data_IF_222983037061
#
_entry.id   IF_222983037061
#
_cell.length_a   1.000
_cell.length_b   1.000
_cell.length_c   1.000
_cell.angle_alpha   90.00
_cell.angle_beta   90.00
_cell.angle_gamma   90.00
#
_symmetry.space_group_name_H-M   'P 1'
#
loop_
_entity.id
_entity.type
_entity.pdbx_description
1 polymer ?
#
# COMPACT_ATOMS: atom_id res chain seq x y z
N UNK A 1 66.17 7.42 13.61
CA UNK A 1 65.98 7.93 12.48
C UNK A 1 64.76 8.50 11.55
N UNK A 2 65.00 9.84 10.95
CA UNK A 2 63.91 10.78 10.42
C UNK A 2 63.27 9.83 9.35
N UNK A 3 61.85 10.52 9.29
CA UNK A 3 60.80 10.11 8.47
C UNK A 3 60.68 11.05 6.63
N UNK A 4 60.79 10.15 5.83
CA UNK A 4 60.51 10.82 4.71
C UNK A 4 59.33 11.90 4.06
N UNK A 5 59.55 12.96 4.35
CA UNK A 5 57.94 14.07 3.74
C UNK A 5 58.86 14.23 2.59
N UNK A 6 58.02 13.93 0.88
CA UNK A 6 57.73 14.79 -0.02
C UNK A 6 56.49 14.39 -0.08
N UNK A 7 55.35 15.22 -1.30
CA UNK A 7 55.42 16.59 -1.46
C UNK A 7 53.82 16.87 -1.46
N UNK A 8 53.23 18.53 -1.32
CA UNK A 8 51.98 18.48 -1.51
C UNK A 8 51.79 19.10 -2.98
N UNK A 9 51.33 18.71 -4.09
CA UNK A 9 51.08 19.42 -5.49
C UNK A 9 49.90 19.54 -5.29
N UNK A 10 48.99 20.72 -5.54
CA UNK A 10 47.77 21.08 -5.86
C UNK A 10 47.44 20.69 -7.19
N UNK A 11 46.10 19.90 -7.31
CA UNK A 11 46.34 20.02 -9.04
C UNK A 11 44.54 19.97 -9.50
N UNK A 12 43.73 20.70 -9.25
CA UNK A 12 42.08 21.00 -9.33
C UNK A 12 41.61 19.95 -10.65
N UNK A 13 40.83 19.20 -10.54
CA UNK A 13 40.10 18.37 -11.43
C UNK A 13 38.80 19.35 -12.67
N UNK A 14 39.24 19.34 -13.66
CA UNK A 14 38.47 19.75 -14.88
C UNK A 14 37.01 19.98 -14.44
N UNK A 15 36.28 20.92 -15.55
CA UNK A 15 34.77 20.83 -14.96
C UNK A 15 34.58 20.57 -16.33
N UNK A 16 32.60 20.09 -16.48
CA UNK A 16 32.10 19.61 -17.56
C UNK A 16 32.57 18.49 -18.30
N UNK A 17 31.51 17.52 -18.12
CA UNK A 17 31.08 16.67 -19.46
C UNK A 17 28.99 16.82 -18.99
N UNK A 18 28.28 17.30 -19.73
CA UNK A 18 27.16 17.78 -20.22
C UNK A 18 26.54 16.96 -21.01
N UNK A 19 25.84 15.71 -20.92
CA UNK A 19 25.18 15.11 -22.22
C UNK A 19 23.95 15.65 -22.30
N UNK A 20 23.84 15.77 -23.46
CA UNK A 20 22.58 16.46 -24.07
C UNK A 20 21.78 15.56 -25.08
N UNK A 21 20.61 15.17 -24.41
CA UNK A 21 19.41 14.49 -24.96
C UNK A 21 18.14 15.85 -24.96
N UNK A 22 17.35 16.08 -25.75
CA UNK A 22 15.88 16.77 -26.14
C UNK A 22 15.31 16.19 -27.68
N UNK A 23 14.04 16.03 -27.34
CA UNK A 23 12.84 15.22 -27.85
C UNK A 23 12.26 15.95 -29.12
N UNK A 24 11.44 14.57 -29.63
CA UNK A 24 10.57 14.50 -31.08
C UNK A 24 9.53 13.53 -31.15
N UNK A 25 8.28 13.47 -31.52
CA UNK A 25 7.50 14.65 -31.91
C UNK A 25 6.11 14.13 -31.67
N UNK A 26 5.05 13.97 -32.72
CA UNK A 26 3.97 13.90 -32.34
C UNK A 26 2.58 13.00 -33.36
N UNK A 27 1.45 12.68 -33.07
CA UNK A 27 0.13 12.75 -34.29
C UNK A 27 -0.81 11.44 -33.98
N UNK A 28 -1.49 11.06 -34.69
CA UNK A 28 -3.08 11.68 -34.34
C UNK A 28 -4.40 10.47 -34.21
N UNK A 29 -5.32 11.25 -34.03
CA UNK A 29 -6.41 11.00 -34.09
C UNK A 29 -8.29 11.38 -35.32
N UNK A 30 -8.68 10.47 -36.29
CA UNK A 30 -9.83 10.99 -36.37
C UNK A 30 -10.26 10.33 -37.69
N UNK A 31 -11.17 9.87 -37.53
CA UNK A 31 -12.13 8.93 -38.97
C UNK A 31 -13.35 8.14 -38.68
N UNK A 32 -14.56 8.10 -39.17
CA UNK A 32 -15.42 7.60 -39.46
C UNK A 32 -16.32 6.49 -38.13
N UNK A 33 -17.18 7.50 -37.54
CA UNK A 33 -18.68 6.83 -37.54
C UNK A 33 -19.82 7.54 -37.97
N UNK A 34 -20.10 6.68 -39.18
CA UNK A 34 -21.79 6.88 -39.25
C UNK A 34 -22.26 6.06 -40.63
N UNK A 35 -23.87 5.90 -41.06
CA UNK A 35 -24.55 4.98 -41.36
C UNK A 35 -24.29 3.44 -40.85
N UNK A 36 -26.27 2.79 -40.92
CA UNK A 36 -27.43 2.94 -41.37
C UNK A 36 -28.02 2.62 -39.72
N UNK A 37 -29.21 3.09 -39.27
CA UNK A 37 -30.81 3.79 -39.30
C UNK A 37 -31.82 2.44 -39.54
N UNK A 38 -33.08 3.06 -39.67
CA UNK A 38 -33.98 2.31 -38.68
C UNK A 38 -35.24 1.11 -39.55
N UNK A 39 -35.74 0.25 -39.44
CA UNK A 39 -37.21 -0.02 -39.14
C UNK A 39 -37.79 -0.99 -38.22
N UNK A 40 -39.01 -0.59 -37.55
CA UNK A 40 -39.59 -1.06 -36.49
C UNK A 40 -40.96 -2.78 -36.51
N UNK A 41 -40.51 -3.16 -36.89
CA UNK A 41 -41.26 -4.85 -36.78
C UNK A 41 -40.70 -6.38 -36.43
N UNK A 42 -39.93 -6.07 -36.14
CA UNK A 42 -39.03 -7.22 -35.85
C UNK A 42 -38.84 -7.53 -34.54
N UNK A 43 -39.00 -6.56 -33.25
CA UNK A 43 -38.64 -6.86 -31.99
C UNK A 43 -38.34 -7.56 -31.14
N UNK A 44 -39.46 -8.83 -31.07
CA UNK A 44 -39.27 -9.92 -30.48
C UNK A 44 -38.12 -11.21 -31.37
N UNK A 45 -38.28 -11.31 -32.54
CA UNK A 45 -37.43 -12.10 -33.51
C UNK A 45 -35.72 -11.23 -33.55
N UNK A 46 -35.85 -9.88 -33.42
CA UNK A 46 -34.37 -9.38 -33.23
C UNK A 46 -34.06 -9.37 -31.53
N UNK A 47 -34.65 -9.69 -30.86
CA UNK A 47 -34.57 -10.22 -29.24
C UNK A 47 -33.90 -11.65 -29.28
N UNK A 48 -34.66 -12.69 -29.72
CA UNK A 48 -33.93 -13.99 -29.62
C UNK A 48 -32.67 -14.03 -30.52
N UNK A 49 -32.98 -13.73 -31.71
CA UNK A 49 -31.47 -13.70 -32.78
C UNK A 49 -30.43 -12.69 -32.32
N UNK A 50 -30.56 -11.28 -31.53
CA UNK A 50 -29.54 -11.13 -30.52
C UNK A 50 -29.15 -11.72 -29.61
N UNK A 51 -29.90 -12.32 -28.61
CA UNK A 51 -29.81 -13.67 -27.54
C UNK A 51 -28.55 -14.59 -28.02
N UNK A 52 -29.02 -15.03 -29.32
CA UNK A 52 -28.17 -16.21 -30.01
C UNK A 52 -27.06 -15.67 -30.57
N UNK A 53 -26.96 -14.39 -31.31
CA UNK A 53 -25.63 -14.06 -31.81
C UNK A 53 -24.80 -13.93 -30.47
N UNK A 54 -25.57 -13.17 -29.64
CA UNK A 54 -24.65 -12.51 -28.39
C UNK A 54 -23.82 -13.77 -27.86
N UNK A 55 -24.63 -15.01 -27.30
CA UNK A 55 -24.21 -16.14 -27.04
C UNK A 55 -23.57 -16.81 -28.13
N UNK A 56 -23.42 -16.63 -29.51
CA UNK A 56 -22.87 -17.47 -30.13
C UNK A 56 -21.47 -16.09 -30.62
N UNK A 57 -21.28 -15.21 -30.57
CA UNK A 57 -20.16 -14.06 -30.49
C UNK A 57 -19.27 -14.32 -29.44
N UNK A 58 -19.97 -14.84 -28.29
CA UNK A 58 -19.34 -15.08 -26.82
C UNK A 58 -18.52 -16.46 -26.63
N UNK A 59 -19.14 -17.48 -27.34
CA UNK A 59 -18.59 -18.88 -27.53
C UNK A 59 -17.35 -18.60 -28.73
N UNK A 60 -17.90 -17.82 -29.46
CA UNK A 60 -16.96 -18.14 -30.90
C UNK A 60 -16.06 -16.80 -30.58
N UNK A 61 -16.06 -16.03 -29.60
CA UNK A 61 -14.95 -15.43 -29.03
C UNK A 61 -13.94 -15.81 -27.87
N UNK A 62 -14.62 -16.74 -27.00
CA UNK A 62 -13.39 -17.78 -26.18
C UNK A 62 -12.87 -18.83 -27.29
N UNK A 63 -13.41 -19.71 -28.11
CA UNK A 63 -12.98 -20.52 -29.11
C UNK A 63 -11.87 -19.93 -29.72
N UNK A 64 -12.21 -18.65 -30.14
CA UNK A 64 -11.22 -17.64 -31.24
C UNK A 64 -10.04 -17.32 -30.37
N UNK A 65 -10.21 -17.30 -29.08
CA UNK A 65 -9.31 -16.63 -27.66
C UNK A 65 -8.31 -18.16 -28.03
N UNK A 66 -9.03 -18.95 -27.22
CA UNK A 66 -8.23 -20.02 -26.78
C UNK A 66 -7.18 -20.99 -27.97
N UNK A 67 -7.64 -20.69 -29.29
CA UNK A 67 -6.92 -21.30 -31.06
C UNK A 67 -5.94 -19.96 -31.21
N UNK A 68 -6.09 -18.92 -31.07
CA UNK A 68 -5.16 -17.72 -31.11
C UNK A 68 -3.88 -18.20 -30.08
N UNK A 69 -4.30 -18.41 -28.84
CA UNK A 69 -3.38 -18.80 -27.44
C UNK A 69 -2.39 -19.59 -27.98
N UNK A 70 -2.33 -20.31 -28.93
CA UNK A 70 -1.39 -21.36 -29.71
C UNK A 70 -0.05 -20.67 -30.50
N UNK A 71 -0.92 -19.25 -30.97
CA UNK A 71 0.39 -18.61 -31.92
C UNK A 71 1.41 -17.21 -31.00
N UNK A 72 0.75 -16.96 -29.69
CA UNK A 72 1.61 -16.02 -29.41
C UNK A 72 0.82 -14.37 -28.78
N UNK A 73 1.44 -13.80 -27.80
CA UNK A 73 0.71 -12.88 -27.01
C UNK A 73 0.16 -12.00 -27.63
N UNK A 74 0.35 -10.99 -27.94
CA UNK A 74 -0.10 -10.07 -29.12
C UNK A 74 -1.73 -10.07 -29.25
N UNK A 75 -2.53 -11.22 -29.59
CA UNK A 75 -3.86 -11.54 -30.31
C UNK A 75 -4.75 -11.84 -29.36
N UNK A 76 -4.30 -12.16 -28.03
CA UNK A 76 -5.78 -12.28 -26.96
C UNK A 76 -6.04 -11.22 -26.01
N UNK A 77 -5.05 -10.23 -25.91
CA UNK A 77 -5.70 -8.88 -25.42
C UNK A 77 -6.52 -7.62 -26.42
N UNK A 78 -6.16 -7.93 -27.90
CA UNK A 78 -7.07 -7.32 -28.79
C UNK A 78 -8.87 -8.14 -28.58
N UNK A 79 -8.76 -9.13 -28.91
CA UNK A 79 -10.17 -10.11 -28.68
C UNK A 79 -11.33 -10.14 -27.71
N UNK A 80 -10.45 -9.83 -26.51
CA UNK A 80 -11.05 -10.10 -24.78
C UNK A 80 -11.48 -8.36 -24.82
N UNK A 81 -10.86 -7.47 -25.31
CA UNK A 81 -10.88 -5.81 -25.07
C UNK A 81 -12.47 -5.89 -25.59
N UNK A 82 -12.13 -6.09 -26.89
CA UNK A 82 -13.64 -6.21 -27.68
C UNK A 82 -14.84 -6.34 -27.59
N UNK A 83 -14.49 -7.70 -27.31
CA UNK A 83 -16.20 -8.58 -26.50
C UNK A 83 -16.13 -8.04 -25.07
N UNK A 84 -15.98 -7.72 -24.14
CA UNK A 84 -16.31 -7.28 -22.99
C UNK A 84 -16.32 -5.66 -22.89
N UNK A 85 -16.23 -5.22 -24.13
CA UNK A 85 -16.63 -3.64 -24.14
C UNK A 85 -18.02 -3.15 -24.59
N UNK A 86 -18.18 -4.44 -25.88
CA UNK A 86 -19.65 -4.77 -26.13
C UNK A 86 -20.13 -5.11 -25.53
N UNK A 87 -20.39 -6.37 -24.97
CA UNK A 87 -21.43 -7.01 -23.15
C UNK A 87 -21.26 -5.66 -22.76
N UNK A 88 -20.23 -4.96 -21.84
CA UNK A 88 -20.94 -3.92 -20.90
C UNK A 88 -21.65 -3.08 -21.65
N UNK A 89 -21.88 -2.68 -22.32
CA UNK A 89 -22.82 -1.25 -23.36
C UNK A 89 -24.15 -1.63 -23.74
N UNK A 90 -24.30 -3.28 -23.74
CA UNK A 90 -25.69 -3.68 -24.52
C UNK A 90 -26.43 -3.76 -22.79
N UNK A 91 -25.58 -4.18 -21.73
CA UNK A 91 -25.76 -4.67 -20.47
C UNK A 91 -26.27 -3.25 -19.63
N UNK A 92 -25.26 -1.78 -20.20
CA UNK A 92 -25.92 -0.47 -19.72
C UNK A 92 -27.15 -0.15 -19.83
N UNK A 93 -27.35 -0.50 -21.10
CA UNK A 93 -28.79 -0.29 -22.18
C UNK A 93 -29.92 -0.36 -21.64
N UNK A 94 -29.73 -1.90 -21.35
CA UNK A 94 -30.67 -2.37 -20.53
C UNK A 94 -31.17 -2.37 -18.91
N UNK A 95 -30.32 -1.43 -17.77
CA UNK A 95 -30.88 -0.90 -16.85
C UNK A 95 -31.09 0.48 -16.84
N UNK A 96 -31.42 0.79 -17.77
CA UNK A 96 -31.93 2.49 -18.09
C UNK A 96 -33.79 2.62 -18.25
N UNK A 97 -34.20 1.34 -18.25
CA UNK A 97 -35.55 0.88 -18.30
C UNK A 97 -36.74 0.72 -17.13
N UNK A 98 -35.42 0.08 -15.94
CA UNK A 98 -36.23 0.05 -14.31
C UNK A 98 -36.57 1.26 -13.79
N UNK A 99 -37.55 0.88 -13.35
CA UNK A 99 -38.60 1.73 -12.35
C UNK A 99 -37.94 2.74 -11.05
N UNK A 100 -37.58 3.91 -10.82
CA UNK A 100 -36.87 4.40 -9.18
C UNK A 100 -36.68 3.58 -8.25
N UNK A 101 -38.26 2.85 -8.08
CA UNK A 101 -38.47 2.37 -6.83
C UNK A 101 -37.56 1.07 -6.86
N UNK A 102 -37.56 0.09 -7.92
CA UNK A 102 -36.68 -0.60 -7.94
C UNK A 102 -35.45 -0.70 -7.49
N UNK A 103 -34.34 0.00 -8.05
CA UNK A 103 -33.32 0.87 -8.15
C UNK A 103 -32.57 1.25 -6.79
N UNK A 104 -33.59 1.78 -5.73
CA UNK A 104 -33.10 2.00 -4.30
C UNK A 104 -33.47 0.70 -3.82
N UNK A 105 -33.59 -0.39 -4.32
CA UNK A 105 -33.92 -1.51 -3.61
C UNK A 105 -32.52 -2.50 -4.23
N UNK A 106 -32.45 -2.33 -5.32
CA UNK A 106 -30.99 -3.03 -6.46
C UNK A 106 -29.80 -2.74 -5.79
N UNK A 107 -29.55 -1.34 -5.21
CA UNK A 107 -28.32 -0.45 -5.17
C UNK A 107 -28.27 -1.07 -3.39
N UNK A 108 -29.29 -0.74 -2.83
CA UNK A 108 -29.13 -1.58 -1.45
C UNK A 108 -28.53 -2.78 -1.60
N UNK A 109 -29.06 -4.14 -2.34
CA UNK A 109 -28.61 -5.56 -2.64
C UNK A 109 -26.94 -5.51 -3.19
N UNK A 110 -26.93 -4.87 -4.24
CA UNK A 110 -25.48 -4.04 -4.84
C UNK A 110 -24.39 -3.63 -3.39
N UNK A 111 -24.79 -2.70 -2.78
CA UNK A 111 -23.75 -2.50 -2.07
C UNK A 111 -23.95 -3.56 -0.87
N UNK A 112 -24.98 -4.51 -0.39
CA UNK A 112 -24.58 -5.59 0.20
C UNK A 112 -24.30 -6.67 -0.41
N UNK A 113 -24.42 -6.66 -1.49
CA UNK A 113 -23.54 -7.96 -2.44
C UNK A 113 -22.18 -7.51 -2.50
N UNK A 114 -21.87 -6.49 -3.03
CA UNK A 114 -20.62 -5.64 -3.06
C UNK A 114 -19.35 -5.66 -1.40
N UNK A 115 -20.65 -5.39 -0.49
CA UNK A 115 -19.77 -5.38 0.61
C UNK A 115 -19.54 -7.67 1.43
N UNK A 116 -20.34 -7.95 0.78
CA UNK A 116 -20.29 -9.25 1.17
C UNK A 116 -19.25 -10.11 0.07
N UNK A 117 -19.42 -9.58 -1.20
CA UNK A 117 -18.09 -9.97 -2.45
C UNK A 117 -16.20 -9.77 -1.87
N UNK A 118 -16.34 -8.24 -1.00
CA UNK A 118 -15.25 -7.98 -0.52
C UNK A 118 -15.15 -8.16 0.84
N UNK A 119 -15.03 -9.63 0.85
CA UNK A 119 -13.75 -10.68 1.93
C UNK A 119 -12.97 -10.21 1.50
N UNK A 120 -12.22 -9.29 2.72
CA UNK A 120 -10.73 -8.92 2.78
C UNK A 120 -10.35 -9.61 3.95
N UNK A 121 -9.00 -10.82 3.47
CA UNK A 121 -8.69 -11.65 4.22
C UNK A 121 -6.83 -10.38 4.69
N UNK A 122 -7.92 -9.75 5.97
CA UNK A 122 -6.70 -8.85 6.80
C UNK A 122 -5.63 -10.02 7.29
N UNK A 123 -4.67 -9.63 7.53
CA UNK A 123 -3.44 -10.48 8.20
C UNK A 123 -3.98 -11.41 9.68
N UNK A 124 -4.93 -10.40 9.84
CA UNK A 124 -5.51 -11.33 11.15
C UNK A 124 -6.75 -11.41 11.78
N UNK A 125 -7.69 -12.15 12.37
CA UNK A 125 -9.03 -11.92 12.80
C UNK A 125 -9.00 -11.07 13.88
N UNK A 126 -7.87 -11.14 14.58
CA UNK A 126 -7.66 -9.98 15.76
C UNK A 126 -7.67 -8.32 15.38
N UNK A 127 -6.66 -8.61 14.05
CA UNK A 127 -6.56 -7.20 13.31
C UNK A 127 -7.86 -6.57 13.23
N UNK A 128 -8.47 -7.55 11.96
CA UNK A 128 -9.84 -7.21 11.71
C UNK A 128 -11.21 -6.63 12.48
N UNK A 129 -10.95 -7.65 13.67
CA UNK A 129 -12.35 -7.44 15.06
C UNK A 129 -11.59 -5.71 15.80
N UNK A 130 -9.91 -5.56 15.70
CA UNK A 130 -9.69 -4.32 16.36
C UNK A 130 -10.08 -2.99 15.91
N UNK A 131 -10.43 -3.60 14.36
CA UNK A 131 -10.70 -2.04 13.10
C UNK A 131 -11.93 -1.75 13.51
N UNK A 132 -12.50 -3.39 13.01
CA UNK A 132 -14.10 -3.00 13.19
C UNK A 132 -14.69 -2.71 14.79
N UNK A 133 -14.25 -2.82 15.91
CA UNK A 133 -14.18 -2.04 17.49
C UNK A 133 -14.44 -1.09 17.22
N UNK A 134 -13.19 -0.19 17.07
CA UNK A 134 -12.41 1.01 17.14
C UNK A 134 -12.66 2.11 16.17
N UNK A 135 -13.03 1.35 14.89
CA UNK A 135 -12.77 2.27 13.84
C UNK A 135 -14.09 2.52 12.55
N UNK A 136 -14.32 3.56 11.79
CA UNK A 136 -15.22 3.66 11.05
C UNK A 136 -14.55 3.71 9.55
N UNK A 137 -14.67 2.41 9.05
CA UNK A 137 -14.28 2.31 7.84
C UNK A 137 -14.50 2.65 6.31
N UNK A 138 -13.66 3.59 5.75
CA UNK A 138 -14.16 4.40 3.98
C UNK A 138 -12.96 3.61 2.87
N UNK A 139 -13.15 3.36 2.21
CA UNK A 139 -12.60 2.50 0.60
C UNK A 139 -11.78 3.93 -0.51
N UNK A 140 -12.30 5.39 0.17
CA UNK A 140 -11.61 6.53 -0.34
C UNK A 140 -10.82 7.13 0.66
N UNK A 141 -9.54 8.09 -0.06
CA UNK A 141 -8.95 9.26 0.36
C UNK A 141 -10.02 10.07 0.86
N UNK A 142 -9.66 10.69 1.96
CA UNK A 142 -10.20 12.30 2.24
C UNK A 142 -9.86 13.39 1.46
N UNK A 143 -10.95 13.90 1.36
CA UNK A 143 -11.02 15.39 0.56
C UNK A 143 -9.38 16.10 0.30
N UNK A 144 -9.31 16.11 1.63
CA UNK A 144 -7.40 16.78 2.29
C UNK A 144 -6.79 15.78 1.89
N UNK A 145 -6.39 14.56 1.50
CA UNK A 145 -5.61 14.05 0.97
C UNK A 145 -5.45 13.56 -0.42
N UNK A 146 -4.05 13.11 -0.31
CA UNK A 146 -3.76 12.77 -1.59
C UNK A 146 -2.80 12.26 -2.11
N UNK A 147 -2.61 11.03 -2.54
CA UNK A 147 -1.61 9.96 -3.25
C UNK A 147 -2.10 9.73 -4.45
N UNK A 148 -1.06 9.76 -5.32
CA UNK A 148 -0.92 9.70 -6.80
C UNK A 148 -0.95 8.74 -6.81
N UNK A 149 -1.87 7.58 -7.83
CA UNK A 149 -1.65 6.40 -8.08
C UNK A 149 -1.62 5.62 -7.15
N UNK A 150 -2.65 5.96 -6.25
CA UNK A 150 -2.45 4.83 -4.65
C UNK A 150 -3.72 3.37 -4.77
N UNK A 151 -3.34 2.41 -4.99
CA UNK A 151 -4.50 1.29 -4.92
C UNK A 151 -4.75 0.70 -3.73
N UNK A 152 -5.95 0.16 -3.36
CA UNK A 152 -6.24 -0.55 -2.25
C UNK A 152 -6.46 -0.06 -1.27
N UNK A 153 -6.67 1.51 -1.39
CA UNK A 153 -7.11 2.19 0.03
C UNK A 153 -8.25 1.77 0.63
N UNK A 154 -7.71 1.86 2.22
CA UNK A 154 -8.76 1.52 3.25
C UNK A 154 -8.22 2.66 4.41
N UNK A 155 -9.27 3.63 5.00
CA UNK A 155 -9.30 4.83 5.59
C UNK A 155 -9.69 4.21 6.83
N UNK A 156 -9.56 3.96 7.68
CA UNK A 156 -10.06 4.25 9.48
C UNK A 156 -9.97 5.24 10.20
N UNK A 157 -11.08 5.40 10.51
CA UNK A 157 -11.63 7.09 10.91
C UNK A 157 -11.75 6.21 12.73
N UNK A 158 -11.47 6.80 13.65
CA UNK A 158 -11.45 6.39 15.32
C UNK A 158 -12.97 7.17 15.43
N UNK A 159 -13.68 6.10 16.24
CA UNK A 159 -14.74 6.50 16.47
C UNK A 159 -14.82 7.06 17.85
N UNK A 160 -13.85 7.92 18.15
CA UNK A 160 -13.93 8.43 19.23
C UNK A 160 -13.53 9.32 18.87
N UNK A 161 -12.71 10.15 18.14
CA UNK A 161 -12.59 11.26 17.71
C UNK A 161 -12.15 11.32 16.13
N UNK A 162 -12.91 11.94 14.79
CA UNK A 162 -12.46 11.92 13.62
C UNK A 162 -11.29 12.57 13.17
N UNK A 163 -10.60 12.79 14.21
CA UNK A 163 -9.64 13.92 13.72
C UNK A 163 -7.69 12.71 13.79
N UNK A 164 -8.22 11.52 14.10
CA UNK A 164 -7.63 10.29 14.51
C UNK A 164 -7.75 9.24 13.78
N UNK A 165 -6.81 9.19 12.36
CA UNK A 165 -7.33 7.58 11.48
C UNK A 165 -5.77 7.28 10.75
N UNK A 166 -6.35 6.88 10.49
CA UNK A 166 -5.03 5.28 10.05
C UNK A 166 -5.57 5.02 8.45
N UNK A 167 -4.65 5.81 7.73
CA UNK A 167 -4.66 5.49 6.30
C UNK A 167 -3.55 4.78 5.36
N UNK A 168 -4.05 3.34 4.85
CA UNK A 168 -4.02 2.34 4.38
C UNK A 168 -4.02 2.40 3.02
N UNK A 169 -2.64 2.04 2.28
CA UNK A 169 -2.78 1.75 0.94
C UNK A 169 -1.69 1.26 0.10
N UNK A 170 -1.58 1.18 -1.16
CA UNK A 170 -0.21 0.42 -1.97
C UNK A 170 -0.56 2.40 -2.77
N UNK A 171 1.63 2.20 -2.71
CA UNK A 171 1.98 3.04 -4.13
C UNK A 171 2.41 2.56 -4.96
N UNK A 172 2.33 3.30 -6.40
CA UNK A 172 3.04 2.96 -7.12
C UNK A 172 4.88 3.02 -7.19
N UNK A 173 4.96 3.44 -6.13
CA UNK A 173 6.97 3.98 -5.70
C UNK A 173 7.03 4.22 -4.50
N UNK A 174 8.39 4.20 -3.77
CA UNK A 174 8.62 4.73 -3.03
C UNK A 174 8.47 6.11 -2.38
N UNK A 175 9.21 6.70 -3.27
CA UNK A 175 9.29 8.31 -3.52
C UNK A 175 7.71 9.04 -4.21
N UNK A 176 6.42 7.97 -4.20
CA UNK A 176 5.54 8.35 -4.44
C UNK A 176 4.91 9.29 -3.46
N UNK A 177 4.69 10.87 -3.55
CA UNK A 177 4.20 11.99 -2.86
C UNK A 177 2.77 11.11 -1.72
N UNK A 178 2.61 11.71 -0.92
CA UNK A 178 1.27 11.74 0.29
C UNK A 178 1.55 12.58 0.54
N UNK A 179 -0.10 13.93 -0.12
CA UNK A 179 0.29 14.85 0.81
C UNK A 179 -1.63 15.11 1.67
N UNK A 180 -1.63 15.63 2.81
CA UNK A 180 -2.77 16.16 3.32
C UNK A 180 -2.41 17.26 4.09
N UNK A 181 -3.67 18.05 3.38
CA UNK A 181 -4.37 19.68 3.60
C UNK A 181 -2.94 20.27 3.24
N UNK A 182 -2.55 20.08 1.84
CA UNK A 182 -1.36 20.39 1.09
C UNK A 182 -0.42 20.57 1.51
N UNK A 183 0.18 19.80 2.26
CA UNK A 183 1.35 19.79 3.14
C UNK A 183 1.97 18.27 2.62
N UNK A 184 3.17 17.94 2.28
CA UNK A 184 3.68 16.70 2.77
C UNK A 184 3.80 16.38 3.38
N UNK A 185 3.42 14.57 3.63
CA UNK A 185 3.00 13.91 4.99
C UNK A 185 4.56 13.34 5.23
N UNK A 186 4.84 14.07 6.94
CA UNK A 186 6.51 13.53 7.20
C UNK A 186 7.07 12.38 6.80
N UNK A 187 7.39 11.58 6.82
CA UNK A 187 8.14 9.86 6.36
C UNK A 187 8.97 9.67 7.59
N UNK A 188 8.69 8.34 8.42
CA UNK A 188 9.45 7.15 9.49
C UNK A 188 9.79 6.74 8.66
N UNK A 189 11.54 6.74 9.29
CA UNK A 189 12.66 5.76 8.95
C UNK A 189 13.52 5.20 10.44
N UNK A 190 13.10 3.66 10.10
CA UNK A 190 13.73 3.05 11.13
C UNK A 190 15.07 2.84 11.24
N UNK A 191 16.07 3.64 11.74
CA UNK A 191 17.10 3.48 11.75
C UNK A 191 17.44 2.24 12.80
N UNK A 192 18.22 1.36 12.32
CA UNK A 192 18.92 0.45 13.95
C UNK A 192 19.85 0.56 14.74
N UNK A 193 19.88 0.49 15.87
CA UNK A 193 20.45 1.28 16.95
C UNK A 193 21.68 0.46 17.25
N UNK A 194 22.42 -0.55 16.37
CA UNK A 194 23.63 -1.09 16.32
C UNK A 194 24.50 -0.21 15.16
N UNK A 195 23.68 0.59 14.37
CA UNK A 195 24.51 1.23 13.27
C UNK A 195 25.60 2.76 13.63
N UNK A 196 26.48 2.80 12.74
CA UNK A 196 27.62 3.59 13.27
C UNK A 196 27.43 5.01 12.28
N UNK A 197 26.30 5.69 13.01
CA UNK A 197 26.46 6.93 12.43
C UNK A 197 27.30 7.91 11.91
N UNK A 198 28.09 7.16 12.54
CA UNK A 198 29.85 9.00 11.73
C UNK A 198 30.08 7.90 10.86
N UNK A 199 30.17 6.29 10.42
CA UNK A 199 30.38 5.79 9.33
C UNK A 199 29.01 5.25 8.37
N UNK A 200 28.32 5.90 8.21
CA UNK A 200 26.97 5.96 7.53
C UNK A 200 27.22 4.82 6.18
N UNK A 201 27.96 4.49 5.73
CA UNK A 201 27.97 3.53 4.63
C UNK A 201 29.10 1.92 5.40
N UNK A 202 28.96 1.63 6.44
CA UNK A 202 28.56 0.44 7.29
C UNK A 202 26.98 -0.21 7.39
N UNK A 203 25.94 0.84 7.56
CA UNK A 203 24.77 0.45 7.23
C UNK A 203 24.20 -0.49 6.10
N UNK A 204 24.04 -1.30 5.95
CA UNK A 204 23.79 -2.39 5.38
C UNK A 204 22.22 -2.51 5.60
N UNK A 205 20.82 -1.64 5.41
CA UNK A 205 19.83 -2.25 5.27
C UNK A 205 18.48 -1.79 4.47
N UNK A 206 18.10 -2.24 3.83
CA UNK A 206 17.14 -2.20 2.72
C UNK A 206 15.77 -1.16 2.65
N UNK A 207 15.51 -1.24 4.28
CA UNK A 207 14.46 0.27 4.03
C UNK A 207 15.10 1.45 4.25
N UNK A 208 16.68 1.67 5.17
CA UNK A 208 17.13 2.71 5.23
C UNK A 208 17.97 3.32 3.91
N UNK A 209 18.03 1.76 3.19
CA UNK A 209 18.67 2.23 1.52
C UNK A 209 17.35 3.08 0.81
N UNK A 210 16.22 2.63 1.17
CA UNK A 210 14.94 3.38 0.13
C UNK A 210 14.69 5.10 0.50
N UNK A 211 15.33 4.99 1.97
CA UNK A 211 15.24 6.64 2.25
C UNK A 211 16.55 7.41 1.75
N UNK A 212 17.32 6.83 2.06
CA UNK A 212 19.00 7.98 1.58
C UNK A 212 18.36 7.95 -0.13
N UNK A 213 18.43 6.63 -0.63
CA UNK A 213 17.89 7.03 -2.16
C UNK A 213 17.21 8.20 -2.49
N UNK A 214 15.88 8.09 -1.69
CA UNK A 214 15.08 9.30 -1.83
C UNK A 214 15.23 10.81 -1.14
N UNK A 215 16.04 10.70 -0.20
CA UNK A 215 16.90 12.03 0.50
C UNK A 215 17.92 12.87 -0.42
N UNK A 216 18.46 11.53 -0.99
CA UNK A 216 20.14 11.51 -1.77
C UNK A 216 21.11 11.87 -0.63
N UNK A 217 22.14 11.50 -0.94
CA UNK A 217 23.39 11.43 -0.04
C UNK A 217 23.62 12.49 0.34
N UNK A 218 23.58 13.78 0.18
CA UNK A 218 23.74 15.17 0.84
C UNK A 218 22.72 15.77 2.05
N UNK A 219 21.58 15.55 2.22
CA UNK A 219 20.36 15.37 2.64
C UNK A 219 20.71 14.10 3.45
N UNK A 220 20.41 12.98 3.02
CA UNK A 220 20.60 11.99 4.19
C UNK A 220 21.73 12.34 5.46
N UNK A 221 22.87 12.55 4.77
CA UNK A 221 24.08 12.67 5.83
C UNK A 221 23.89 13.65 6.64
N UNK A 222 22.92 14.60 6.20
CA UNK A 222 23.02 16.13 7.24
C UNK A 222 21.61 15.30 8.22
N UNK A 223 20.74 14.34 7.99
CA UNK A 223 19.74 14.19 8.77
C UNK A 223 20.37 12.88 9.82
N UNK A 224 21.45 12.47 9.20
CA UNK A 224 21.79 11.76 10.40
C UNK A 224 23.16 12.00 11.42
N UNK A 225 23.42 13.38 10.91
CA UNK A 225 24.13 14.16 11.84
C UNK A 225 23.49 14.67 12.84
N UNK A 226 22.02 15.36 12.55
CA UNK A 226 21.46 15.71 13.72
C UNK A 226 20.71 14.72 14.52
N UNK A 227 20.30 13.63 13.71
CA UNK A 227 19.62 12.23 14.83
C UNK A 227 21.05 11.51 15.29
N UNK A 228 22.17 11.46 15.16
CA UNK A 228 23.13 11.26 16.16
C UNK A 228 23.23 11.82 17.31
N UNK A 229 22.52 13.00 17.56
CA UNK A 229 22.46 13.79 18.84
C UNK A 229 21.22 13.60 19.92
N UNK A 230 20.03 12.35 19.31
CA UNK A 230 19.35 11.69 19.77
C UNK A 230 19.97 10.79 20.63
N UNK A 231 19.42 10.85 21.66
CA UNK A 231 20.03 8.89 22.70
C UNK A 231 19.23 8.00 22.41
N UNK A 232 20.22 7.33 21.99
CA UNK A 232 19.99 6.19 21.55
C UNK A 232 19.24 4.96 22.26
N UNK A 233 18.08 5.44 22.82
CA UNK A 233 16.95 4.38 23.37
C UNK A 233 15.51 3.94 22.12
N UNK A 234 15.18 3.03 22.56
CA UNK A 234 13.86 2.33 21.85
C UNK A 234 12.85 3.57 21.35
N UNK A 235 12.18 4.05 20.28
CA UNK A 235 11.95 4.65 19.83
C UNK A 235 12.31 6.40 20.08
N UNK A 236 13.21 6.74 20.38
CA UNK A 236 13.36 8.04 20.34
C UNK A 236 13.90 8.43 18.81
N UNK A 237 13.58 9.47 18.53
CA UNK A 237 13.94 10.37 17.07
C UNK A 237 14.08 11.52 16.71
N UNK A 238 13.81 12.06 15.86
CA UNK A 238 14.32 13.51 15.21
C UNK A 238 13.71 13.62 13.76
N UNK A 239 12.79 14.53 13.44
CA UNK A 239 12.34 15.37 12.71
C UNK A 239 13.55 16.27 12.23
N UNK A 240 14.24 15.89 11.06
CA UNK A 240 14.92 16.52 10.12
C UNK A 240 14.20 17.37 8.74
N UNK A 241 13.73 18.57 8.88
CA UNK A 241 13.61 18.93 7.06
C UNK A 241 14.71 18.46 6.02
N UNK A 242 14.08 18.52 4.80
CA UNK A 242 14.83 18.27 4.02
C UNK A 242 14.07 19.13 2.18
N UNK A 243 14.90 19.83 2.20
CA UNK A 243 14.51 20.92 1.17
C UNK A 243 15.53 20.34 -0.67
N UNK A 244 14.24 19.85 -0.99
CA UNK A 244 14.82 19.51 -2.82
C UNK A 244 15.39 20.86 -3.36
N UNK A 245 16.68 20.41 -3.81
CA UNK A 245 17.56 21.98 -4.31
C UNK A 245 17.15 21.99 -5.38
N UNK A 246 16.53 21.29 -5.92
CA UNK A 246 15.76 22.11 -7.29
C UNK A 246 14.25 22.43 -7.32
N UNK A 247 14.11 22.24 -6.20
CA UNK A 247 12.25 22.74 -6.33
C UNK A 247 12.07 24.09 -6.12
N UNK A 248 10.77 24.78 -6.08
CA UNK A 248 9.94 26.01 -6.74
C UNK A 248 9.75 26.06 -4.99
N UNK A 249 10.31 27.79 -3.93
CA UNK A 249 9.61 28.24 -2.90
C UNK A 249 8.42 27.94 -2.56
N UNK A 250 7.38 26.88 -3.68
CA UNK A 250 5.93 27.10 -3.45
C UNK A 250 5.84 25.41 -2.85
N UNK A 251 6.84 24.48 -2.56
CA UNK A 251 6.41 23.13 -2.30
C UNK A 251 6.84 23.51 -1.46
N UNK A 252 6.11 22.37 -0.28
CA UNK A 252 5.98 22.06 0.86
C UNK A 252 7.16 21.74 1.83
N UNK A 253 7.76 21.81 2.53
CA UNK A 253 9.09 21.61 2.96
C UNK A 253 9.06 19.45 3.54
N UNK A 254 9.63 18.52 2.88
CA UNK A 254 9.72 17.48 3.00
C UNK A 254 10.18 17.13 4.36
N UNK A 255 10.07 16.00 5.35
CA UNK A 255 10.19 15.92 6.52
C UNK A 255 10.97 14.54 6.77
N UNK A 256 11.64 14.53 7.45
CA UNK A 256 11.92 12.82 7.56
C UNK A 256 12.50 12.99 9.44
N UNK A 257 11.30 11.61 10.13
CA UNK A 257 11.34 11.43 10.90
C UNK A 257 12.29 9.97 11.42
N UNK A 258 13.45 10.31 11.68
CA UNK A 258 14.31 9.09 11.58
C UNK A 258 14.08 9.12 13.22
N UNK A 259 13.97 7.47 13.43
CA UNK A 259 13.51 6.68 14.72
C UNK A 259 14.62 5.49 14.85
N UNK A 260 14.89 5.74 16.28
CA UNK A 260 15.77 4.36 16.81
C UNK A 260 14.77 2.84 16.70
N UNK A 261 14.98 2.21 15.80
CA UNK A 261 14.44 1.00 15.72
C UNK A 261 14.04 0.76 17.26
N UNK A 262 12.37 0.53 17.85
CA UNK A 262 11.98 0.20 18.80
C UNK A 262 12.56 -1.62 18.83
N UNK A 263 13.02 -2.19 17.77
CA UNK A 263 12.40 -3.78 17.59
C UNK A 263 13.95 -4.27 17.60
N UNK A 264 15.06 -3.27 17.81
CA UNK A 264 16.76 -3.64 17.32
C UNK A 264 16.94 -3.93 18.89
N UNK A 265 18.61 -4.21 19.01
CA UNK A 265 19.40 -4.83 20.27
C UNK A 265 19.40 -2.93 20.90
N UNK A 266 19.79 -3.50 22.15
CA UNK A 266 19.88 -2.21 22.75
C UNK A 266 20.68 -2.74 24.09
N UNK A 267 21.80 -3.19 24.06
CA UNK A 267 22.81 -3.42 25.26
C UNK A 267 22.98 -2.83 26.41
N UNK A 268 22.62 -3.59 27.69
CA UNK A 268 22.61 -3.07 28.61
C UNK A 268 23.88 -2.89 29.21
N UNK A 269 24.61 -3.52 28.57
CA UNK A 269 26.32 -4.34 29.33
C UNK A 269 27.10 -4.18 27.79
N UNK A 270 28.68 -3.84 28.31
CA UNK A 270 29.18 -3.44 27.37
C UNK A 270 29.35 -5.08 26.35
N UNK A 271 28.93 -6.19 26.89
CA UNK A 271 28.98 -7.87 26.25
C UNK A 271 27.82 -8.51 25.90
N UNK A 272 26.58 -7.83 26.50
CA UNK A 272 25.55 -8.23 25.99
C UNK A 272 25.34 -8.34 24.68
N UNK A 273 25.04 -9.60 23.72
CA UNK A 273 24.85 -9.84 22.49
C UNK A 273 23.17 -9.53 22.34
N UNK A 274 22.55 -9.57 20.86
CA UNK A 274 21.43 -9.62 20.73
C UNK A 274 20.78 -11.55 20.75
N UNK A 275 19.68 -11.62 21.26
CA UNK A 275 19.13 -12.88 22.27
C UNK A 275 19.67 -13.29 23.58
N UNK A 276 20.23 -12.92 24.30
CA UNK A 276 21.03 -12.91 25.71
C UNK A 276 19.70 -13.31 26.59
N UNK A 277 18.67 -11.53 26.22
CA UNK A 277 17.65 -11.73 26.80
C UNK A 277 16.62 -11.74 26.21
N UNK A 278 14.85 -11.95 26.55
CA UNK A 278 14.29 -11.84 25.75
C UNK A 278 13.94 -10.55 25.52
N UNK A 279 13.53 -9.88 24.62
CA UNK A 279 13.06 -8.76 23.62
C UNK A 279 11.48 -8.14 24.04
N UNK A 280 11.34 -7.22 24.43
CA UNK A 280 10.02 -6.79 25.14
C UNK A 280 8.85 -6.49 23.93
N UNK A 281 9.48 -6.06 22.89
CA UNK A 281 8.35 -5.87 21.41
C UNK A 281 8.29 -7.59 21.01
N UNK A 282 8.57 -8.70 21.56
CA UNK A 282 8.92 -10.18 20.35
C UNK A 282 8.00 -11.26 21.20
N UNK A 283 7.16 -11.98 20.86
CA UNK A 283 6.76 -12.81 21.60
C UNK A 283 5.38 -13.06 21.76
N UNK A 284 4.62 -14.27 22.67
CA UNK A 284 3.61 -14.04 22.28
C UNK A 284 2.44 -12.76 22.97
N UNK A 285 2.85 -12.75 23.94
CA UNK A 285 2.71 -11.60 24.88
C UNK A 285 2.52 -10.27 24.49
N UNK A 286 3.46 -9.45 23.91
CA UNK A 286 4.38 -8.05 23.31
C UNK A 286 2.94 -7.57 23.10
N UNK A 287 1.99 -7.78 22.65
CA UNK A 287 0.76 -7.15 22.64
C UNK A 287 0.92 -5.65 23.12
N UNK A 288 0.57 -5.49 24.53
CA UNK A 288 0.85 -4.25 25.44
C UNK A 288 1.78 -3.66 25.48
N UNK A 289 3.22 -4.17 25.31
CA UNK A 289 4.09 -3.71 25.01
C UNK A 289 4.74 -2.67 23.73
N UNK A 290 4.37 -3.82 22.34
CA UNK A 290 3.90 -2.71 21.54
C UNK A 290 2.54 -2.14 21.26
N UNK A 291 1.61 -1.98 21.85
CA UNK A 291 1.43 -0.72 22.26
C UNK A 291 1.41 0.84 22.71
N UNK A 292 2.06 0.25 23.81
CA UNK A 292 2.64 1.50 24.69
C UNK A 292 3.73 2.03 24.04
N UNK A 293 4.35 1.15 23.55
CA UNK A 293 5.63 1.88 22.56
C UNK A 293 5.07 2.66 21.61
N UNK A 294 4.01 2.24 20.69
CA UNK A 294 3.00 3.12 19.39
C UNK A 294 2.44 4.50 19.95
N UNK A 295 1.92 4.29 21.59
CA UNK A 295 1.82 5.49 22.30
C UNK A 295 1.82 6.25 22.64
N UNK A 296 3.60 6.28 23.27
CA UNK A 296 4.43 6.84 23.51
C UNK A 296 4.87 7.77 22.23
N UNK A 297 5.36 7.01 21.53
CA UNK A 297 5.60 7.25 19.69
C UNK A 297 4.81 8.37 19.47
N UNK A 298 3.41 8.12 19.23
CA UNK A 298 2.63 9.01 18.73
C UNK A 298 2.60 10.33 19.59
N UNK A 299 2.11 9.88 21.04
CA UNK A 299 2.10 11.57 21.74
C UNK A 299 2.94 12.46 21.76
N UNK A 300 4.45 11.51 21.57
CA UNK A 300 5.61 12.47 21.81
C UNK A 300 5.90 13.37 19.97
N UNK A 301 5.04 12.94 19.09
CA UNK A 301 5.14 13.11 17.70
C UNK A 301 3.70 14.56 17.96
N UNK A 302 2.76 14.13 18.62
CA UNK A 302 1.53 15.08 18.20
C UNK A 302 2.13 16.68 19.48
N UNK A 303 2.94 15.95 20.56
CA UNK A 303 3.25 17.36 21.17
C UNK A 303 4.39 18.00 21.00
N UNK A 304 5.17 17.72 19.42
CA UNK A 304 6.09 18.54 18.60
C UNK A 304 5.18 19.00 17.48
N UNK A 305 3.75 18.80 17.56
CA UNK A 305 3.10 19.13 16.23
C UNK A 305 3.29 18.23 15.11
N UNK A 306 3.76 17.33 15.20
CA UNK A 306 3.63 16.34 13.47
C UNK A 306 2.24 15.21 13.84
N UNK A 307 1.34 15.92 13.13
CA UNK A 307 -0.04 15.30 12.96
C UNK A 307 -0.11 14.33 11.87
N UNK A 308 0.68 14.28 11.00
CA UNK A 308 0.49 13.18 9.94
C UNK A 308 1.94 12.72 9.32
N UNK A 309 1.76 11.93 9.45
CA UNK A 309 3.12 10.81 9.30
C UNK A 309 2.81 9.33 8.26
N UNK A 310 3.88 9.17 7.85
CA UNK A 310 3.78 8.20 6.58
C UNK A 310 4.94 7.02 7.23
N UNK A 311 4.26 5.71 7.41
CA UNK A 311 5.23 4.83 7.42
C UNK A 311 5.09 3.90 6.74
N UNK A 312 6.31 2.89 5.94
CA UNK A 312 6.93 2.54 5.14
C UNK A 312 5.89 0.87 5.60
N UNK A 313 5.20 0.04 5.75
CA UNK A 313 4.49 -0.91 5.91
C UNK A 313 5.50 -1.91 6.22
N UNK A 314 6.54 -2.02 5.50
CA UNK A 314 7.29 -3.22 5.28
C UNK A 314 8.47 -3.14 6.29
N UNK A 315 8.83 -2.29 6.76
CA UNK A 315 9.63 -1.81 7.56
C UNK A 315 9.43 -2.09 8.83
N UNK A 316 7.88 -1.42 9.26
CA UNK A 316 7.44 -1.89 10.47
C UNK A 316 7.33 -3.38 11.16
N UNK A 317 6.71 -4.25 10.08
CA UNK A 317 6.50 -5.25 9.75
C UNK A 317 7.97 -6.34 9.99
N UNK A 318 8.51 -6.04 9.06
CA UNK A 318 9.77 -6.91 8.89
C UNK A 318 11.35 -6.06 9.46
N UNK A 319 11.19 -5.84 10.70
CA UNK A 319 12.06 -4.47 11.10
C UNK A 319 13.72 -5.56 11.20
N UNK A 320 14.34 -4.70 10.10
CA UNK A 320 16.23 -5.40 10.06
C UNK A 320 17.08 -4.80 11.19
N UNK A 321 18.22 -5.36 11.39
CA UNK A 321 19.30 -4.47 11.93
C UNK A 321 20.40 -3.99 10.80
N UNK A 322 21.50 -3.44 10.81
CA UNK A 322 22.52 -2.81 10.53
C UNK A 322 22.78 -3.79 9.24
N UNK A 323 22.88 -5.23 9.23
CA UNK A 323 23.40 -6.10 8.41
C UNK A 323 22.55 -6.62 7.10
N UNK A 324 21.34 -6.56 7.73
CA UNK A 324 19.81 -6.28 6.67
C UNK A 324 19.62 -7.63 7.57
N UNK A 325 19.44 -7.98 8.42
CA UNK A 325 19.36 -9.45 8.56
C UNK A 325 17.74 -8.95 9.79
N UNK A 326 17.04 -9.79 9.97
CA UNK A 326 15.60 -9.78 10.32
C UNK A 326 16.05 -10.15 11.96
N UNK A 327 15.62 -8.86 13.02
CA UNK A 327 15.66 -9.13 14.23
C UNK A 327 14.68 -10.22 14.78
N UNK A 328 13.55 -10.76 14.20
CA UNK A 328 12.65 -11.93 14.57
C UNK A 328 13.28 -13.33 14.51
N UNK A 329 14.45 -13.25 13.87
CA UNK A 329 15.36 -14.50 13.69
C UNK A 329 15.64 -14.87 15.01
N UNK A 330 16.13 -13.54 15.48
CA UNK A 330 17.22 -13.48 16.70
C UNK A 330 16.46 -13.62 18.14
N UNK A 331 15.48 -13.10 17.94
CA UNK A 331 14.74 -12.79 19.39
C UNK A 331 13.35 -13.59 19.30
N UNK A 332 12.82 -13.87 18.43
CA UNK A 332 11.70 -15.12 18.76
C UNK A 332 11.47 -15.57 17.23
N UNK A 333 12.39 -16.48 16.51
CA UNK A 333 11.86 -17.14 15.27
C UNK A 333 11.04 -18.20 15.37
N UNK A 334 10.02 -18.17 16.25
CA UNK A 334 8.71 -18.86 15.74
C UNK A 334 7.61 -18.04 16.49
N UNK A 335 7.86 -16.75 16.10
CA UNK A 335 6.16 -16.20 16.65
C UNK A 335 5.73 -15.45 15.06
N UNK A 336 4.93 -16.77 14.61
CA UNK A 336 4.19 -16.37 13.86
C UNK A 336 3.20 -15.60 13.49
N UNK A 337 2.90 -14.87 14.51
CA UNK A 337 1.89 -13.68 14.24
C UNK A 337 2.52 -12.41 14.62
N UNK A 338 4.12 -12.44 14.16
CA UNK A 338 4.23 -10.74 14.39
C UNK A 338 3.91 -9.85 14.40
N UNK A 339 4.10 -9.88 12.84
CA UNK A 339 2.89 -8.93 11.81
C UNK A 339 1.88 -8.27 12.14
N UNK A 340 0.91 -9.45 12.58
CA UNK A 340 -0.18 -8.94 13.23
C UNK A 340 -0.67 -8.45 14.11
N UNK A 341 0.27 -9.12 15.16
CA UNK A 341 0.42 -8.25 16.38
C UNK A 341 1.06 -7.08 16.66
N UNK A 342 1.83 -6.23 15.75
CA UNK A 342 2.52 -4.95 15.44
C UNK A 342 0.98 -3.84 14.74
N UNK A 343 0.35 -4.51 13.74
CA UNK A 343 -0.47 -3.93 13.16
C UNK A 343 -1.87 -3.54 14.12
N UNK A 344 -2.13 -4.78 15.30
CA UNK A 344 -2.78 -4.74 15.82
C UNK A 344 -2.56 -3.61 17.63
N UNK A 345 -1.50 -3.78 17.38
CA UNK A 345 -0.55 -2.76 18.63
C UNK A 345 -0.88 -1.44 18.06
N UNK A 346 -0.72 -0.90 17.03
CA UNK A 346 -0.67 -0.05 16.17
C UNK A 346 -1.97 0.57 16.28
N UNK A 347 -2.79 -0.05 15.73
CA UNK A 347 -4.22 0.50 15.90
C UNK A 347 -4.97 0.73 17.02
N UNK A 348 -4.82 -0.28 18.33
CA UNK A 348 -4.94 -0.09 19.59
C UNK A 348 -4.16 1.70 20.04
N UNK A 349 -3.41 1.58 19.61
CA UNK A 349 -2.52 2.78 19.98
C UNK A 349 -3.16 3.99 19.19
N UNK A 350 -3.93 3.90 18.22
CA UNK A 350 -4.60 4.92 17.62
C UNK A 350 -5.97 5.10 18.23
N UNK A 351 -6.84 3.82 18.84
CA UNK A 351 -7.62 4.17 19.48
C UNK A 351 -7.37 4.69 21.12
N UNK A 352 -6.30 4.88 21.27
CA UNK A 352 -5.47 5.28 22.72
C UNK A 352 -5.80 6.91 22.86
N UNK A 353 -4.96 6.75 21.16
CA UNK A 353 -4.91 8.64 21.15
C UNK A 353 -6.17 8.84 20.96
N UNK A 354 -6.91 8.60 20.10
CA UNK A 354 -8.57 9.26 19.73
C UNK A 354 -9.50 9.18 21.51
N UNK A 355 -9.29 8.67 22.45
CA UNK A 355 -9.85 9.18 24.00
C UNK A 355 -9.51 10.63 23.78
N UNK A 356 -8.90 11.03 23.68
CA UNK A 356 -8.01 12.76 23.50
C UNK A 356 -8.95 13.46 22.66
N UNK A 357 -9.93 14.46 22.99
CA UNK A 357 -10.88 14.59 21.84
C UNK A 357 -9.89 16.43 20.83
N UNK A 358 -8.82 16.06 21.62
CA UNK A 358 -7.72 17.25 21.23
C UNK A 358 -6.77 16.78 20.31
N UNK A 359 -6.54 15.55 20.35
CA UNK A 359 -5.38 14.85 19.54
C UNK A 359 -5.96 14.63 17.77
N UNK A 360 -4.68 14.99 17.39
CA UNK A 360 -4.97 14.86 15.73
C UNK A 360 -3.80 14.39 15.42
N UNK A 361 -3.93 13.20 14.60
CA UNK A 361 -3.18 12.39 13.76
C UNK A 361 -3.57 11.27 12.70
N UNK A 362 -2.87 11.51 11.65
CA UNK A 362 -2.91 11.00 10.51
C UNK A 362 -1.80 9.81 10.76
N UNK A 363 -1.91 8.39 10.97
CA UNK A 363 -0.84 7.72 9.78
C UNK A 363 -1.49 7.02 8.54
N UNK A 364 -0.32 6.94 7.61
CA UNK A 364 -0.51 6.78 6.77
C UNK A 364 0.77 5.33 6.34
N UNK A 365 0.15 4.16 6.77
CA UNK A 365 1.01 3.23 6.44
C UNK A 365 0.35 2.55 4.99
N UNK A 366 1.54 2.41 4.30
CA UNK A 366 1.46 2.15 2.75
C UNK A 366 2.55 1.40 2.39
N UNK A 367 2.36 0.30 1.51
CA UNK A 367 3.18 -0.82 0.71
C UNK A 367 3.85 -0.24 -0.76
N UNK A 368 4.38 -1.13 -1.27
CA UNK A 368 4.42 -0.92 -2.57
C UNK A 368 3.90 -1.98 -3.65
N UNK A 369 3.83 -3.52 -3.43
CA UNK A 369 3.66 -4.44 -3.72
C UNK A 369 2.10 -4.55 -2.67
N UNK A 370 1.77 -4.19 -1.89
CA UNK A 370 0.42 -4.75 -1.71
C UNK A 370 -0.24 -3.48 -0.43
N UNK A 371 -1.31 -3.79 0.06
CA UNK A 371 -1.71 -2.69 1.03
C UNK A 371 -1.25 -3.70 2.48
N UNK A 372 -0.22 -2.91 3.25
CA UNK A 372 0.21 -3.47 4.48
C UNK A 372 -1.10 -4.14 5.48
N UNK A 373 -2.01 -4.10 5.43
CA UNK A 373 -3.67 -4.68 6.52
C UNK A 373 -3.90 -6.20 5.98
N UNK A 374 -3.41 -6.33 4.56
CA UNK A 374 -4.55 -7.44 3.56
C UNK A 374 -3.63 -8.43 3.79
N UNK A 375 -3.57 -9.84 3.48
CA UNK A 375 -3.04 -10.86 2.82
C UNK A 375 -3.43 -11.09 1.50
N UNK A 376 -1.91 -11.82 1.25
CA UNK A 376 -1.42 -11.72 -0.29
C UNK A 376 -2.82 -13.10 -0.29
N UNK A 377 -3.85 -12.68 -0.99
CA UNK A 377 -5.07 -13.70 -1.48
C UNK A 377 -4.32 -14.94 -2.19
N UNK A 378 -4.67 -16.02 -1.58
CA UNK A 378 -3.94 -17.31 -1.87
C UNK A 378 -4.62 -17.69 -3.59
N UNK A 379 -3.64 -18.33 -4.34
CA UNK A 379 -3.46 -18.46 -5.61
C UNK A 379 -4.51 -19.71 -5.41
N UNK A 380 -5.60 -19.98 -5.77
CA UNK A 380 -6.90 -20.71 -5.72
C UNK A 380 -6.24 -21.44 -7.46
N UNK A 381 -5.56 -22.05 -7.71
CA UNK A 381 -5.59 -23.07 -8.59
C UNK A 381 -6.97 -23.64 -8.21
N UNK A 382 -8.25 -23.67 -8.75
CA UNK A 382 -9.17 -24.49 -8.88
C UNK A 382 -8.75 -25.70 -9.05
N UNK A 383 -9.39 -26.65 -8.00
CA UNK A 383 -9.81 -27.98 -8.26
C UNK A 383 -11.59 -27.51 -9.28
N UNK A 384 -11.00 -28.66 -9.92
CA UNK A 384 -12.17 -28.85 -11.59
C UNK A 384 -13.33 -29.69 -10.40
N UNK A 385 -13.78 -29.35 -9.66
CA UNK A 385 -15.26 -30.12 -8.80
C UNK A 385 -16.28 -29.46 -9.25
N UNK A 386 -16.57 -29.74 -10.28
CA UNK A 386 -18.05 -29.76 -10.80
C UNK A 386 -18.43 -30.26 -12.00
N UNK A 387 -18.82 -31.83 -11.90
CA UNK A 387 -19.10 -32.59 -12.71
C UNK A 387 -20.43 -33.26 -12.01
N UNK A 388 -21.86 -32.49 -11.94
CA UNK A 388 -22.83 -33.12 -11.26
C UNK A 388 -23.31 -33.68 -12.75
N UNK A 389 -23.34 -34.79 -12.94
CA UNK A 389 -24.13 -35.38 -14.02
C UNK A 389 -25.19 -35.88 -13.47
N UNK A 390 -26.50 -35.52 -14.42
CA UNK A 390 -27.80 -36.34 -14.72
C UNK A 390 -28.74 -35.55 -13.93
N UNK A 391 -29.04 -34.27 -14.19
CA UNK A 391 -30.75 -33.68 -14.14
C UNK A 391 -31.23 -33.52 -15.70
N UNK A 392 -31.65 -34.71 -15.64
CA UNK A 392 -32.66 -35.14 -17.05
C UNK A 392 -33.39 -36.65 -17.19
N UNK A 393 -34.73 -36.81 -16.59
CA UNK A 393 -35.96 -36.71 -17.95
C UNK A 393 -37.01 -36.35 -16.81
N UNK A 394 -37.78 -35.34 -17.20
CA UNK A 394 -39.14 -34.73 -17.13
C UNK A 394 -40.12 -36.06 -17.30
N UNK A 395 -41.42 -36.08 -16.45
CA UNK A 395 -42.85 -36.57 -17.09
C UNK A 395 -43.20 -37.82 -17.89
N UNK A 396 -44.50 -38.72 -17.02
CA UNK A 396 -45.32 -39.07 -17.78
C UNK A 396 -46.05 -39.17 -16.91
N UNK A 397 -47.63 -38.70 -17.14
CA UNK A 397 -48.47 -38.98 -16.22
C UNK A 397 -49.15 -39.93 -16.60
N UNK A 398 -50.42 -41.07 -15.20
CA UNK A 398 -51.69 -40.98 -15.24
C UNK A 398 -52.34 -40.98 -14.13
N UNK A 399 -53.42 -41.05 -13.88
CA UNK A 399 -54.57 -41.78 -12.40
C UNK A 399 -54.66 -43.13 -12.73
N UNK A 400 -54.60 -44.28 -11.71
CA UNK A 400 -55.20 -45.35 -10.93
C UNK A 400 -55.18 -45.65 -9.89
#
# INVERSE_FOLDING_TARGET
MSPKKISSDNNPLPPHQIFNLTPKQRFSIKGCFHRVLYNPNTRETTQKVLAILGGLALVAGVACGITLGALGAPGLAIATAIGITLGTILLGTSLALIPSNTKSSMKKRLHSAFEKSRGYDFLSQDLAQTLKANFKESSSLPKDMEAPGAENINIFTAKGNPNVKLATFKTPSFSSPIIDHNTEVSRVCFVPPEADLANPNTIHNSAVDLFRFEMGDYNWNIGLTEFSQTPKTPGGWKCTEWSDVTQSPKDSPKQLINVWNPFGHYPTTANEQPGDKPHPLYGQRSLENQQKMFTSFFKSLIANGIHHIGIYGHDLMFPKDHKNEFYINTFAPLDAKFESRVLTALSLALSEIANDQDSRLTVCLYGLLENPLRQAKPIVYGTIDDFDDSDFNEFDDFDA
#
